data_IF_583513911850
#
_entry.id   IF_583513911850
#
_cell.length_a   1.000
_cell.length_b   1.000
_cell.length_c   1.000
_cell.angle_alpha   90.00
_cell.angle_beta   90.00
_cell.angle_gamma   90.00
#
_symmetry.space_group_name_H-M   'P 1'
#
loop_
_entity.id
_entity.type
_entity.pdbx_description
1 polymer ?
#
# COMPACT_ATOMS: atom_id res chain seq x y z
N UNK A 1 31.81 -2.77 -2.79
CA UNK A 1 31.00 -2.74 -3.70
C UNK A 1 29.92 -1.93 -3.23
N UNK A 2 29.35 -1.42 -4.28
CA UNK A 2 27.92 -0.47 -3.79
C UNK A 2 27.19 -1.56 -4.34
N UNK A 3 26.08 -1.23 -3.32
CA UNK A 3 24.89 -1.85 -3.57
C UNK A 3 24.06 -1.15 -4.54
N UNK A 4 23.30 -1.92 -5.43
CA UNK A 4 22.62 -1.54 -6.08
C UNK A 4 21.42 -0.81 -5.56
N UNK A 5 21.56 0.48 -6.02
CA UNK A 5 20.49 1.24 -5.86
C UNK A 5 18.73 0.32 -6.35
N UNK A 6 17.71 0.85 -6.26
CA UNK A 6 16.48 0.40 -6.01
C UNK A 6 16.22 1.00 -7.76
N UNK A 7 16.68 1.97 -8.24
CA UNK A 7 16.67 2.51 -9.42
C UNK A 7 16.78 1.34 -10.24
N UNK A 8 18.07 0.94 -10.34
CA UNK A 8 19.12 0.06 -11.38
C UNK A 8 18.21 -1.22 -11.47
N UNK A 9 17.63 -1.66 -10.14
CA UNK A 9 17.09 -3.09 -10.10
C UNK A 9 15.41 -3.23 -10.80
N UNK A 10 15.06 -1.91 -11.45
CA UNK A 10 13.61 -1.58 -11.71
C UNK A 10 13.47 -1.15 -13.15
N UNK A 11 12.93 -1.51 -13.67
CA UNK A 11 12.87 -0.42 -15.26
C UNK A 11 11.88 0.23 -15.05
N UNK A 12 12.21 1.34 -16.01
CA UNK A 12 11.87 2.62 -15.80
C UNK A 12 9.71 2.70 -15.78
N UNK A 13 9.45 2.28 -16.47
CA UNK A 13 8.57 1.62 -16.00
C UNK A 13 7.35 0.94 -15.09
N UNK A 14 8.47 0.28 -14.30
CA UNK A 14 8.23 0.04 -13.10
C UNK A 14 8.06 1.03 -11.90
N UNK A 15 9.60 1.98 -12.26
CA UNK A 15 9.49 2.80 -11.30
C UNK A 15 8.61 4.06 -11.38
N UNK A 16 8.41 3.99 -12.42
CA UNK A 16 7.10 5.14 -12.84
C UNK A 16 5.99 5.08 -12.04
N UNK A 17 5.54 3.70 -11.90
CA UNK A 17 4.12 2.66 -11.71
C UNK A 17 4.36 3.10 -9.97
N UNK A 18 5.66 2.93 -9.54
CA UNK A 18 5.87 3.11 -8.11
C UNK A 18 5.76 4.14 -7.36
N UNK A 19 6.21 5.15 -8.32
CA UNK A 19 6.05 6.78 -8.45
C UNK A 19 4.71 7.10 -8.10
N UNK A 20 4.20 6.72 -8.79
CA UNK A 20 2.38 6.87 -9.12
C UNK A 20 1.73 6.66 -7.94
N UNK A 21 2.12 5.43 -7.84
CA UNK A 21 1.52 4.71 -6.49
C UNK A 21 1.46 5.57 -5.38
N UNK A 22 2.96 5.91 -4.78
CA UNK A 22 3.39 6.82 -3.79
C UNK A 22 2.42 8.14 -3.33
N UNK A 23 2.66 8.97 -4.78
CA UNK A 23 1.56 9.54 -4.72
C UNK A 23 0.35 9.78 -4.82
N UNK A 24 -0.53 8.55 -5.07
CA UNK A 24 -1.54 8.07 -4.69
C UNK A 24 -2.62 7.25 -4.38
N UNK A 25 -1.42 6.53 -3.13
CA UNK A 25 -2.57 5.78 -2.31
C UNK A 25 -3.45 5.57 -2.32
N UNK A 26 -3.87 7.07 -1.13
CA UNK A 26 -4.87 7.32 -0.45
C UNK A 26 -6.46 7.62 -1.47
N UNK A 27 -5.56 8.06 -2.77
CA UNK A 27 -7.13 7.71 -3.65
C UNK A 27 -7.53 6.83 -4.09
N UNK A 28 -8.73 6.82 -5.05
CA UNK A 28 -9.29 6.14 -5.52
C UNK A 28 -8.06 5.43 -6.72
N UNK A 29 -7.43 4.26 -6.79
CA UNK A 29 -6.18 3.60 -7.61
C UNK A 29 -6.59 2.62 -7.86
N UNK A 30 -6.30 2.31 -9.32
CA UNK A 30 -6.33 0.61 -9.55
C UNK A 30 -5.36 0.41 -9.88
N UNK A 31 -4.85 -1.01 -10.75
CA UNK A 31 -4.48 -1.17 -12.12
C UNK A 31 -4.42 -0.77 -13.32
N UNK A 32 -5.70 -0.35 -13.69
CA UNK A 32 -6.08 0.65 -14.84
C UNK A 32 -5.44 1.45 -14.65
N UNK A 33 -5.97 2.47 -13.86
CA UNK A 33 -5.18 3.51 -13.71
C UNK A 33 -3.94 3.68 -13.83
N UNK A 34 -3.27 2.75 -12.98
CA UNK A 34 -1.54 3.18 -13.30
C UNK A 34 -1.03 2.39 -14.29
N UNK A 35 -1.87 1.47 -15.12
CA UNK A 35 -1.50 1.47 -16.17
C UNK A 35 -1.54 2.42 -17.66
N UNK A 36 -2.65 2.96 -17.00
CA UNK A 36 -2.89 4.13 -17.85
C UNK A 36 -1.76 5.66 -17.86
N UNK A 37 -1.68 5.65 -16.72
CA UNK A 37 -0.49 6.74 -16.45
C UNK A 37 1.11 6.14 -17.06
N UNK A 38 1.12 4.84 -16.94
CA UNK A 38 2.77 5.13 -17.45
C UNK A 38 2.39 4.43 -19.11
N UNK A 39 1.39 4.29 -20.09
CA UNK A 39 1.05 4.40 -20.51
C UNK A 39 1.74 2.74 -21.00
N UNK A 40 1.36 1.71 -20.33
CA UNK A 40 1.11 0.59 -20.84
C UNK A 40 -0.37 -0.92 -20.52
N UNK A 41 -0.27 -1.63 -21.28
CA UNK A 41 -1.37 -2.44 -20.96
C UNK A 41 -1.13 -3.13 -19.94
N UNK A 42 -2.45 -2.85 -19.53
CA UNK A 42 -3.10 -3.23 -18.04
C UNK A 42 -1.99 -5.03 -17.52
N UNK A 43 -2.25 -5.58 -18.73
CA UNK A 43 -1.84 -6.97 -18.07
C UNK A 43 -0.58 -6.89 -18.20
N UNK A 44 0.49 -6.28 -19.19
CA UNK A 44 1.56 -6.32 -19.59
C UNK A 44 2.57 -5.72 -18.04
N UNK A 45 1.86 -4.75 -17.26
CA UNK A 45 2.12 -4.10 -16.22
C UNK A 45 2.03 -4.65 -15.20
N UNK A 46 0.98 -5.40 -15.11
CA UNK A 46 0.70 -6.22 -13.86
C UNK A 46 1.89 -7.71 -13.99
N UNK A 47 2.30 -7.70 -15.03
CA UNK A 47 3.41 -9.18 -15.17
C UNK A 47 4.45 -8.82 -15.02
N UNK A 48 5.29 -7.41 -15.36
CA UNK A 48 6.55 -6.99 -15.33
C UNK A 48 6.34 -6.52 -13.91
N UNK A 49 5.34 -6.09 -13.32
CA UNK A 49 5.36 -5.25 -11.55
C UNK A 49 5.62 -6.48 -10.52
N UNK A 50 5.32 -7.62 -11.10
CA UNK A 50 4.89 -8.71 -10.14
C UNK A 50 6.35 -9.37 -10.52
N UNK A 51 7.14 -9.21 -11.57
CA UNK A 51 8.17 -9.64 -11.74
C UNK A 51 9.50 -8.86 -11.35
N UNK A 52 9.35 -7.68 -10.88
CA UNK A 52 10.61 -7.28 -10.71
C UNK A 52 10.46 -7.02 -9.27
N UNK A 53 9.00 -6.67 -8.59
CA UNK A 53 9.12 -6.20 -7.21
C UNK A 53 8.95 -7.73 -6.50
N UNK A 54 8.35 -8.64 -7.25
CA UNK A 54 7.82 -9.68 -6.22
C UNK A 54 6.36 -10.00 -5.42
N UNK A 55 5.84 -8.78 -5.92
CA UNK A 55 4.32 -8.32 -5.40
C UNK A 55 3.29 -7.46 -6.72
N UNK A 56 2.09 -7.78 -6.50
CA UNK A 56 0.98 -8.01 -7.40
C UNK A 56 0.72 -6.08 -7.27
N UNK A 57 0.69 -5.51 -8.10
CA UNK A 57 0.53 -4.38 -7.66
C UNK A 57 -0.88 -3.89 -6.77
N UNK A 58 -1.76 -4.82 -6.38
CA UNK A 58 -2.55 -4.76 -5.88
C UNK A 58 -2.62 -5.16 -4.50
N UNK A 59 -1.33 -5.92 -4.18
CA UNK A 59 -0.97 -6.46 -3.04
C UNK A 59 0.39 -5.04 -2.35
N UNK A 60 1.14 -4.42 -3.16
CA UNK A 60 1.50 -3.23 -2.89
C UNK A 60 1.04 -1.84 -2.50
N UNK A 61 -0.40 -1.32 -3.28
CA UNK A 61 -0.74 -0.62 -2.64
C UNK A 61 -1.26 -1.07 -1.11
N UNK A 62 -2.02 -2.05 -1.18
CA UNK A 62 -2.38 -2.57 0.29
C UNK A 62 -1.24 -2.33 1.26
N UNK A 63 0.02 -2.54 0.58
CA UNK A 63 1.20 -2.60 1.75
C UNK A 63 1.27 -1.52 2.19
N UNK A 64 1.49 -0.89 1.33
CA UNK A 64 1.41 0.79 2.05
C UNK A 64 0.18 1.70 2.43
N UNK A 65 -0.76 1.25 1.89
CA UNK A 65 -1.98 1.79 2.93
C UNK A 65 -1.42 0.93 3.86
N UNK A 66 -1.86 0.28 4.38
CA UNK A 66 -1.39 -0.13 6.13
C UNK A 66 -0.33 -0.08 6.72
N UNK A 67 0.64 0.26 5.56
CA UNK A 67 1.83 1.08 6.68
C UNK A 67 2.00 2.34 7.21
N UNK A 68 1.19 3.01 6.34
CA UNK A 68 0.55 4.09 6.37
C UNK A 68 -0.59 4.58 7.98
N UNK A 69 -1.36 3.59 7.54
CA UNK A 69 -2.35 3.11 8.65
C UNK A 69 -1.65 3.25 10.31
N UNK A 70 -0.79 2.17 9.83
CA UNK A 70 -0.14 1.99 11.49
C UNK A 70 0.36 3.06 11.72
N UNK A 71 1.00 3.74 11.07
CA UNK A 71 1.38 5.25 11.76
C UNK A 71 0.83 5.81 12.46
N UNK A 72 -0.60 6.36 11.52
CA UNK A 72 -1.24 7.03 11.91
C UNK A 72 -2.24 6.47 13.45
N UNK A 73 -2.42 4.94 13.25
CA UNK A 73 -2.87 4.38 14.57
C UNK A 73 -1.95 4.51 15.85
N UNK A 74 -0.48 4.99 15.33
CA UNK A 74 -0.01 5.35 17.02
C UNK A 74 -0.53 5.92 17.54
N UNK A 75 -1.24 6.85 17.13
CA UNK A 75 -1.66 8.18 17.65
C UNK A 75 -2.90 7.65 18.54
N UNK A 76 -3.19 7.57 19.91
CA UNK A 76 -4.26 6.86 21.07
C UNK A 76 -5.55 8.07 19.96
N UNK A 77 -5.54 9.03 19.67
CA UNK A 77 -6.43 9.91 19.56
C UNK A 77 -6.97 9.55 18.31
N UNK A 78 -6.07 9.04 17.73
CA UNK A 78 -7.25 8.81 16.19
C UNK A 78 -8.49 7.96 16.03
N UNK A 79 -9.15 8.20 15.40
CA UNK A 79 -10.46 7.68 15.04
C UNK A 79 -10.43 6.40 13.76
N UNK A 80 -10.48 5.64 13.68
CA UNK A 80 -10.12 4.37 13.04
C UNK A 80 -10.63 4.70 11.52
N UNK A 81 -12.44 5.18 11.70
CA UNK A 81 -12.89 5.89 10.39
C UNK A 81 -11.85 6.88 9.98
N UNK A 82 -11.42 7.76 10.38
CA UNK A 82 -10.77 8.48 9.69
C UNK A 82 -9.46 8.01 9.10
N UNK A 83 -8.87 7.17 9.89
CA UNK A 83 -7.63 6.47 9.25
C UNK A 83 -8.07 6.02 8.17
N UNK A 84 -8.90 5.00 8.07
CA UNK A 84 -9.06 4.23 7.18
C UNK A 84 -9.50 5.11 5.81
N UNK A 85 -9.90 6.38 5.98
CA UNK A 85 -10.36 6.83 4.74
C UNK A 85 -8.90 8.11 4.46
N UNK A 86 -8.25 8.12 5.24
CA UNK A 86 -7.12 8.62 4.95
C UNK A 86 -6.39 7.89 4.18
N UNK A 87 -6.15 6.93 4.28
CA UNK A 87 -4.97 5.93 3.59
C UNK A 87 -5.93 5.17 2.23
N UNK A 88 -7.14 5.44 1.94
CA UNK A 88 -7.91 5.15 0.54
C UNK A 88 -8.82 3.90 1.05
N UNK A 89 -9.27 3.95 1.71
CA UNK A 89 -10.15 3.02 2.02
C UNK A 89 -11.74 3.11 2.12
N UNK A 90 -12.45 3.13 1.76
CA UNK A 90 -14.25 3.56 1.79
C UNK A 90 -14.78 3.10 2.67
N UNK A 91 -14.61 1.52 2.78
CA UNK A 91 -15.29 0.85 3.52
C UNK A 91 -14.56 0.46 4.84
N UNK A 92 -14.87 0.55 5.96
CA UNK A 92 -14.22 0.82 7.33
C UNK A 92 -14.31 -0.81 7.72
N UNK A 93 -14.91 -1.39 7.38
CA UNK A 93 -15.30 -2.99 7.71
C UNK A 93 -13.98 -3.68 6.91
N UNK A 94 -13.92 -3.37 5.97
CA UNK A 94 -12.76 -4.03 4.75
C UNK A 94 -11.64 -3.73 5.25
N UNK A 95 -11.79 -2.34 5.71
CA UNK A 95 -10.19 -1.90 6.07
C UNK A 95 -10.13 -2.80 7.34
N UNK A 96 -10.74 -2.47 8.23
CA UNK A 96 -10.68 -3.84 9.68
C UNK A 96 -9.89 -4.99 9.64
N UNK A 97 -10.83 -5.83 8.46
CA UNK A 97 -10.41 -7.18 8.26
C UNK A 97 -8.99 -6.91 8.05
N UNK A 98 -9.01 -6.44 6.63
CA UNK A 98 -7.58 -6.29 6.08
C UNK A 98 -6.57 -5.86 7.00
N UNK A 99 -7.04 -5.20 7.71
CA UNK A 99 -5.71 -4.64 9.03
C UNK A 99 -5.51 -5.82 9.55
N UNK A 100 -6.28 -6.28 10.15
CA UNK A 100 -6.05 -7.44 11.07
C UNK A 100 -5.19 -8.24 10.50
N UNK A 101 -5.38 -9.29 8.77
CA UNK A 101 -4.68 -9.96 8.39
C UNK A 101 -2.96 -8.82 8.40
N UNK A 102 -3.25 -8.08 8.10
CA UNK A 102 -1.12 -7.14 8.04
C UNK A 102 -1.15 -7.13 9.47
N UNK A 103 -1.56 -7.10 10.55
CA UNK A 103 -0.95 -6.84 11.97
C UNK A 103 -1.21 -7.96 12.80
N UNK A 104 -1.99 -8.38 12.62
CA UNK A 104 -2.68 -9.79 13.55
C UNK A 104 -3.37 -9.37 14.18
N UNK A 105 -3.77 -7.92 15.07
CA UNK A 105 -4.49 -7.08 15.72
C UNK A 105 -6.08 -6.44 14.77
N UNK A 106 -6.72 -6.25 15.79
CA UNK A 106 -7.78 -5.25 15.04
C UNK A 106 -7.01 -4.05 15.14
N UNK A 107 -7.47 -2.47 14.15
CA UNK A 107 -6.76 -1.22 14.25
C UNK A 107 -7.35 -0.68 15.61
N UNK A 108 -8.37 -1.51 16.60
CA UNK A 108 -8.73 -0.87 17.63
C UNK A 108 -7.80 -1.28 18.84
N UNK A 109 -7.17 -2.46 18.79
CA UNK A 109 -6.05 -2.94 19.54
C UNK A 109 -5.19 -2.43 19.03
N UNK A 110 -4.53 -2.13 18.18
CA UNK A 110 -3.16 -2.01 17.91
C UNK A 110 -3.05 -0.20 18.20
N UNK A 111 -4.16 0.15 17.94
CA UNK A 111 -4.26 1.81 18.42
C UNK A 111 -4.59 1.86 20.13
N UNK A 112 -4.59 0.90 20.53
CA UNK A 112 -4.81 0.71 22.19
C UNK A 112 -3.32 -0.31 22.94
N UNK A 113 -1.98 0.03 21.90
CA UNK A 113 -0.68 -1.20 21.85
C UNK A 113 -1.15 -2.12 21.69
N UNK A 114 -2.25 -2.89 21.36
CA UNK A 114 -1.97 -4.40 21.74
C UNK A 114 -1.11 -4.84 20.68
N UNK A 115 -0.61 -4.00 19.37
CA UNK A 115 0.26 -5.35 18.28
C UNK A 115 1.77 -5.05 18.82
N UNK A 116 2.12 -3.82 20.25
CA UNK A 116 3.66 -3.62 19.83
C UNK A 116 3.50 -4.96 21.29
N UNK A 117 2.54 -5.95 21.04
CA UNK A 117 3.21 -7.03 22.72
C UNK A 117 4.58 -7.61 21.74
N UNK A 118 4.96 -7.59 20.89
CA UNK A 118 5.71 -7.79 20.22
C UNK A 118 7.26 -8.07 20.85
#
# INVERSE_FOLDING_TARGET
QRQMCIRDRYSSEVLQAISYIHENYSRKISLASVAEHVGLNSGYLCRIFKEETGVSINAYINNLRMTHAGELLADKNSYIKEVAISVGFEDQLYFSRLFKRYYGVTPSEYRAGGASSV
#
